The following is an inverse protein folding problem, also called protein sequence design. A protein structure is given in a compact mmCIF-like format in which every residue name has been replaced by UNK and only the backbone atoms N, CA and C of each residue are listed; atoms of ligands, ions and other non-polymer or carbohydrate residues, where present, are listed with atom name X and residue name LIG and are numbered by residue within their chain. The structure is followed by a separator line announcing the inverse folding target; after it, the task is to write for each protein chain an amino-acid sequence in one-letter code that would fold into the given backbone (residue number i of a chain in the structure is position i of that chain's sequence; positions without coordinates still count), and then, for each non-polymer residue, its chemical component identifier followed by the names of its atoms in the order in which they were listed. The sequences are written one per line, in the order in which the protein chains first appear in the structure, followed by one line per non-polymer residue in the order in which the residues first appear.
data_IF_421849048716
#
_entry.id   IF_421849048716
#
_cell.length_a   1.000
_cell.length_b   1.000
_cell.length_c   1.000
_cell.angle_alpha   90.00
_cell.angle_beta   90.00
_cell.angle_gamma   90.00
#
_symmetry.space_group_name_H-M   'P 1'
#
loop_
_entity.id
_entity.type
_entity.pdbx_description
1 polymer ?
#
# COMPACT_ATOMS: atom_id res chain seq x y z
N UNK A 1 -1.93 6.52 11.44
CA UNK A 1 -3.13 5.87 12.04
C UNK A 1 -2.62 6.31 13.89
N UNK A 2 -3.03 7.27 14.75
CA UNK A 2 -3.13 7.05 16.02
C UNK A 2 -4.13 7.04 16.46
N UNK A 3 -3.57 6.58 18.05
CA UNK A 3 -4.71 6.27 19.20
C UNK A 3 -4.50 7.29 19.87
N UNK A 4 -4.15 8.64 19.75
CA UNK A 4 -4.03 9.97 20.31
C UNK A 4 -4.41 10.85 19.67
N UNK A 5 -5.15 11.59 20.16
CA UNK A 5 -5.69 12.93 19.48
C UNK A 5 -4.54 14.06 19.83
N UNK A 6 -3.76 14.18 18.59
CA UNK A 6 -2.98 15.55 18.67
C UNK A 6 -3.59 16.63 17.82
N UNK A 7 -3.70 17.68 18.69
CA UNK A 7 -4.41 19.04 18.07
C UNK A 7 -3.61 19.75 17.38
N UNK A 8 -2.43 19.67 17.54
CA UNK A 8 -1.07 20.38 16.70
C UNK A 8 -1.02 19.77 15.15
N UNK A 9 -1.48 18.46 15.05
CA UNK A 9 -1.47 18.11 13.72
C UNK A 9 -3.16 17.90 13.80
N UNK A 10 -4.04 17.87 12.83
CA UNK A 10 -5.60 17.22 13.20
C UNK A 10 -6.07 16.41 12.81
N UNK A 11 -5.26 15.64 14.28
CA UNK A 11 -5.71 13.76 14.18
C UNK A 11 -7.00 13.70 14.64
N UNK A 12 -7.48 12.73 13.90
CA UNK A 12 -8.45 11.68 14.75
C UNK A 12 -8.57 10.86 15.48
N UNK A 13 -9.06 10.20 16.64
CA UNK A 13 -8.86 9.03 17.37
C UNK A 13 -9.94 7.84 16.38
N UNK A 14 -9.01 7.02 16.43
CA UNK A 14 -10.13 5.81 15.85
C UNK A 14 -9.88 4.82 16.77
N UNK A 15 -10.91 4.88 17.52
CA UNK A 15 -11.33 4.04 18.18
C UNK A 15 -11.53 2.52 18.05
N UNK A 16 -10.51 1.78 18.17
CA UNK A 16 -10.29 0.46 17.73
C UNK A 16 -8.89 0.05 18.39
N UNK A 17 -9.05 -1.51 18.94
CA UNK A 17 -7.79 -1.86 19.83
C UNK A 17 -6.39 -2.08 19.24
N UNK A 18 -5.44 -1.08 19.70
CA UNK A 18 -3.81 -0.70 18.63
C UNK A 18 -3.35 -2.06 18.56
N UNK A 19 -3.60 -2.94 18.12
CA UNK A 19 -3.16 -4.16 17.97
C UNK A 19 -2.68 -4.00 16.36
N UNK A 20 -1.69 -4.50 15.78
CA UNK A 20 -0.91 -4.54 14.06
C UNK A 20 -2.21 -6.05 13.31
N UNK A 21 -2.67 -6.73 14.07
CA UNK A 21 -3.41 -7.74 13.77
C UNK A 21 -5.10 -7.26 13.46
N UNK A 22 -4.80 -5.96 14.12
CA UNK A 22 -6.50 -5.42 13.51
C UNK A 22 -6.48 -3.95 12.60
N UNK A 23 -5.54 -4.18 12.26
CA UNK A 23 -4.70 -3.05 10.87
C UNK A 23 -6.11 -3.00 9.82
N UNK A 24 -6.86 -4.26 9.49
CA UNK A 24 -7.54 -4.36 8.78
C UNK A 24 -8.59 -3.77 8.56
N UNK A 25 -9.46 -4.10 10.38
CA UNK A 25 -10.77 -3.55 10.78
C UNK A 25 -10.67 -1.88 11.44
N UNK A 26 -8.78 -1.64 11.58
CA UNK A 26 -8.72 0.02 11.68
C UNK A 26 -9.08 0.59 10.31
N UNK A 27 -8.17 0.13 9.26
CA UNK A 27 -8.58 1.06 7.97
C UNK A 27 -9.76 0.63 7.82
N UNK A 28 -10.88 0.25 7.51
CA UNK A 28 -12.17 0.41 7.41
C UNK A 28 -12.73 1.01 8.10
N UNK A 29 -12.25 1.46 9.50
CA UNK A 29 -13.23 2.73 10.16
C UNK A 29 -12.30 3.89 9.95
N UNK A 30 -11.78 3.69 9.45
CA UNK A 30 -10.88 5.21 9.28
C UNK A 30 -11.67 5.77 7.52
N UNK A 31 -11.50 4.52 6.78
CA UNK A 31 -12.12 4.61 5.29
C UNK A 31 -13.78 5.25 5.63
N UNK A 32 -14.54 4.69 6.44
CA UNK A 32 -16.01 5.45 7.23
C UNK A 32 -15.85 6.45 7.54
N UNK A 33 -15.13 6.75 8.55
CA UNK A 33 -14.57 8.04 9.09
C UNK A 33 -14.30 9.15 7.70
N UNK A 34 -13.41 9.02 6.81
CA UNK A 34 -12.98 9.89 5.61
C UNK A 34 -14.05 9.84 4.85
N UNK A 35 -15.02 9.10 4.63
CA UNK A 35 -16.21 9.17 3.74
C UNK A 35 -17.39 9.77 4.40
N UNK A 36 -17.67 9.77 6.00
CA UNK A 36 -18.58 10.58 6.70
C UNK A 36 -18.38 11.92 6.68
N UNK A 37 -16.96 12.22 7.15
CA UNK A 37 -16.57 13.46 7.54
C UNK A 37 -16.21 14.49 6.42
N UNK A 38 -15.71 13.72 5.55
CA UNK A 38 -14.62 14.54 4.14
C UNK A 38 -15.80 14.51 2.48
N UNK A 39 -15.48 15.00 1.90
CA UNK A 39 -16.12 15.01 0.39
C UNK A 39 -14.92 15.25 -0.63
N UNK A 40 -15.64 14.95 -1.69
CA UNK A 40 -15.16 14.79 -2.52
C UNK A 40 -14.27 16.39 -3.53
N UNK A 41 -15.09 17.61 -3.10
CA UNK A 41 -15.06 19.10 -3.02
C UNK A 41 -14.11 18.93 -2.03
N UNK A 42 -13.39 18.67 -1.35
CA UNK A 42 -12.67 19.06 -0.49
C UNK A 42 -11.04 18.30 -0.60
N UNK A 43 -11.03 17.12 -0.82
CA UNK A 43 -9.87 16.27 -1.55
C UNK A 43 -10.17 15.10 -2.49
N UNK A 44 -9.31 15.46 -3.75
CA UNK A 44 -9.05 14.79 -4.56
C UNK A 44 -9.01 13.51 -4.71
N UNK A 45 -7.87 13.40 -3.66
CA UNK A 45 -6.85 12.07 -3.28
C UNK A 45 -6.61 11.79 -1.66
N UNK A 46 -6.34 10.58 -1.57
CA UNK A 46 -5.85 10.61 0.03
C UNK A 46 -4.81 9.64 -0.11
N UNK A 47 -3.55 9.77 0.63
CA UNK A 47 -2.78 8.93 0.52
C UNK A 47 -2.35 8.29 1.83
N UNK A 48 -2.43 7.16 1.88
CA UNK A 48 -2.12 6.47 3.15
C UNK A 48 -0.62 6.14 3.13
N UNK A 49 0.15 5.98 4.61
CA UNK A 49 1.51 5.74 4.43
C UNK A 49 1.58 5.30 6.19
N UNK A 50 2.81 4.48 6.57
CA UNK A 50 3.12 4.28 7.88
C UNK A 50 3.61 5.53 8.07
N UNK A 51 4.37 5.47 9.36
CA UNK A 51 4.90 6.85 9.99
C UNK A 51 6.21 6.81 10.12
N UNK A 52 6.71 5.95 9.33
CA UNK A 52 8.22 5.73 8.61
C UNK A 52 8.29 5.50 7.14
N UNK A 53 7.65 6.50 6.94
CA UNK A 53 7.74 6.80 5.22
C UNK A 53 8.03 8.12 5.32
N UNK A 54 9.10 8.57 4.58
CA UNK A 54 9.07 10.19 3.71
C UNK A 54 8.48 10.08 2.37
N UNK A 55 7.21 11.57 2.45
CA UNK A 55 6.89 11.74 1.43
C UNK A 55 7.41 12.97 0.45
N UNK A 56 7.75 12.80 -0.67
CA UNK A 56 8.01 13.73 -1.58
C UNK A 56 6.89 14.74 -1.81
N UNK A 57 6.71 15.72 -1.44
CA UNK A 57 4.84 15.90 -1.97
C UNK A 57 4.93 16.65 -3.27
N UNK A 58 5.78 17.27 -3.72
CA UNK A 58 5.67 17.98 -5.03
C UNK A 58 5.93 16.80 -6.41
N UNK A 59 6.73 15.79 -6.09
CA UNK A 59 6.82 14.69 -6.99
C UNK A 59 4.87 13.90 -6.90
N UNK A 60 4.07 13.90 -5.98
CA UNK A 60 3.21 13.19 -5.32
C UNK A 60 2.40 14.10 -6.35
N UNK A 61 2.44 15.11 -5.86
CA UNK A 61 1.25 16.24 -6.77
C UNK A 61 1.54 16.33 -8.20
N UNK A 62 2.81 16.52 -8.53
CA UNK A 62 3.13 16.50 -10.50
C UNK A 62 2.63 14.84 -10.46
N UNK A 63 2.58 13.90 -10.28
CA UNK A 63 2.44 12.52 -10.79
C UNK A 63 1.11 12.77 -10.79
N UNK A 64 -0.19 13.09 -9.81
CA UNK A 64 -1.33 13.00 -9.80
C UNK A 64 -1.89 14.01 -10.45
N UNK A 65 -1.51 15.12 -10.50
CA UNK A 65 -1.61 15.88 -11.65
C UNK A 65 -1.70 15.60 -13.51
N UNK A 66 -0.43 14.81 -13.43
CA UNK A 66 0.02 13.96 -14.85
C UNK A 66 -1.03 13.95 -15.42
N UNK A 67 -1.11 14.28 -16.98
CA UNK A 67 -2.81 13.96 -17.89
C UNK A 67 -3.02 12.47 -18.06
N UNK A 68 -1.72 11.48 -17.81
CA UNK A 68 -2.43 10.14 -18.20
C UNK A 68 -3.33 9.64 -16.55
N UNK A 69 -2.24 10.23 -15.03
CA UNK A 69 -3.80 10.24 -14.29
C UNK A 69 -4.52 10.39 -13.98
N UNK A 70 -5.28 11.77 -14.13
CA UNK A 70 -6.18 12.51 -14.37
C UNK A 70 -7.31 12.29 -15.44
N UNK A 71 -6.74 11.38 -16.84
CA UNK A 71 -7.68 10.53 -18.08
C UNK A 71 -8.49 9.44 -16.91
N UNK A 72 -7.02 8.62 -16.45
CA UNK A 72 -7.66 6.96 -15.40
C UNK A 72 -8.71 7.38 -14.39
N UNK A 73 -8.32 8.84 -14.03
CA UNK A 73 -9.11 9.18 -12.57
C UNK A 73 -10.93 9.28 -12.76
N UNK A 74 -10.58 10.00 -13.96
CA UNK A 74 -11.88 10.68 -14.69
C UNK A 74 -12.71 9.35 -14.84
N UNK A 75 -12.30 8.10 -15.03
CA UNK A 75 -12.67 6.65 -15.92
C UNK A 75 -13.54 5.93 -14.71
N UNK A 76 -13.10 6.58 -13.08
CA UNK A 76 -13.44 5.68 -11.73
C UNK A 76 -12.52 5.45 -11.01
N UNK A 77 -12.83 4.65 -10.23
CA UNK A 77 -11.80 4.07 -8.84
C UNK A 77 -10.07 3.67 -9.35
N UNK A 78 -9.72 4.50 -8.64
CA UNK A 78 -7.88 4.64 -9.04
C UNK A 78 -7.02 3.79 -7.38
N UNK A 79 -6.30 3.14 -7.77
CA UNK A 79 -5.21 2.97 -6.43
C UNK A 79 -3.56 3.08 -6.98
N UNK A 80 -2.82 3.72 -6.34
CA UNK A 80 -1.42 3.85 -7.31
C UNK A 80 -0.46 4.18 -6.06
N UNK A 81 0.49 2.75 -6.60
CA UNK A 81 1.61 2.73 -5.54
C UNK A 81 2.25 1.41 -5.99
N UNK A 82 3.18 1.03 -4.58
CA UNK A 82 3.98 0.42 -5.56
C UNK A 82 3.48 -0.94 -5.75
N UNK A 83 3.54 -2.01 -6.36
CA UNK A 83 2.78 -3.38 -7.08
C UNK A 83 3.77 -4.34 -6.56
N UNK A 84 3.08 -5.60 -5.58
CA UNK A 84 3.56 -6.45 -5.18
C UNK A 84 2.56 -8.06 -5.54
N UNK A 85 2.79 -8.86 -5.69
CA UNK A 85 2.28 -9.94 -5.87
C UNK A 85 2.18 -10.83 -4.09
N UNK A 86 0.82 -10.46 -3.66
CA UNK A 86 0.58 -11.95 -2.43
C UNK A 86 0.23 -13.21 -3.06
N UNK A 87 1.36 -14.18 -2.64
CA UNK A 87 1.41 -15.42 -3.47
C UNK A 87 -0.18 -16.13 -2.86
N UNK A 88 -0.18 -17.22 -4.01
CA UNK A 88 -1.53 -17.20 -4.00
C UNK A 88 -1.73 -18.71 -2.74
N UNK A 89 -0.49 -18.78 -1.97
CA UNK A 89 -0.70 -19.69 -0.36
C UNK A 89 -0.47 -18.76 0.56
N UNK A 90 -0.46 -17.83 0.59
CA UNK A 90 -0.10 -16.86 1.67
C UNK A 90 -1.21 -16.46 1.75
N UNK A 91 -1.62 -16.01 0.70
CA UNK A 91 -3.36 -15.71 1.19
C UNK A 91 -4.54 -16.64 1.53
N UNK A 92 -3.66 -18.15 0.75
CA UNK A 92 -4.66 -19.22 1.86
C UNK A 92 -4.48 -19.64 3.17
N UNK A 93 -3.25 -19.30 3.44
CA UNK A 93 -2.83 -19.75 5.02
C UNK A 93 -3.37 -18.69 6.19
N UNK A 94 -3.53 -17.55 5.62
CA UNK A 94 -4.49 -16.66 6.76
C UNK A 94 -6.16 -16.84 6.92
N UNK A 95 -6.32 -18.28 6.08
CA UNK A 95 -7.61 -19.03 6.65
C UNK A 95 -7.80 -20.22 7.00
N UNK A 96 -6.20 -20.39 7.54
CA UNK A 96 -6.33 -21.93 7.93
C UNK A 96 -6.27 -21.94 9.28
N UNK A 97 -7.20 -22.97 10.19
CA UNK A 97 -7.93 -23.85 9.64
C UNK A 97 -9.06 -23.46 8.90
N UNK A 98 -9.74 -23.60 7.84
CA UNK A 98 -10.72 -22.88 7.04
C UNK A 98 -12.38 -22.85 8.21
N UNK A 99 -12.43 -24.00 9.46
CA UNK A 99 -13.29 -24.29 9.98
C UNK A 99 -13.36 -22.58 10.74
N UNK A 100 -12.68 -22.28 10.89
CA UNK A 100 -12.35 -21.04 11.99
C UNK A 100 -13.06 -19.86 11.03
N UNK A 101 -13.38 -19.55 9.69
CA UNK A 101 -13.76 -18.60 9.26
C UNK A 101 -15.42 -18.46 8.94
N UNK A 102 -15.52 -17.78 8.51
CA UNK A 102 -17.22 -17.58 7.69
C UNK A 102 -16.81 -18.07 6.63
N UNK A 103 -18.02 -18.92 6.05
CA UNK A 103 -18.10 -19.77 4.59
C UNK A 103 -17.74 -18.45 3.53
N UNK A 104 -18.73 -17.63 3.77
CA UNK A 104 -18.92 -17.10 2.50
C UNK A 104 -17.61 -16.24 2.21
N UNK A 105 -16.54 -16.15 3.04
CA UNK A 105 -15.13 -15.01 3.34
C UNK A 105 -14.46 -16.59 2.63
N UNK A 106 -14.17 -17.69 3.53
CA UNK A 106 -13.65 -18.65 2.48
C UNK A 106 -13.64 -18.86 0.97
N UNK A 107 -15.10 -18.85 0.54
CA UNK A 107 -15.57 -18.74 -0.47
C UNK A 107 -14.82 -17.68 -1.71
N UNK A 108 -14.65 -16.71 -0.89
CA UNK A 108 -14.68 -15.67 -1.72
C UNK A 108 -12.93 -15.69 -1.88
N UNK A 109 -12.16 -16.05 -0.82
CA UNK A 109 -11.02 -15.88 -1.04
C UNK A 109 -10.76 -17.01 -2.13
N UNK A 110 -11.21 -18.36 -1.82
CA UNK A 110 -11.00 -19.36 -2.63
C UNK A 110 -11.12 -19.44 -4.07
N UNK A 111 -12.07 -17.95 -4.10
CA UNK A 111 -12.33 -17.54 -5.88
C UNK A 111 -11.40 -16.71 -6.18
N UNK A 112 -11.09 -16.03 -5.65
CA UNK A 112 -9.59 -14.72 -5.96
C UNK A 112 -8.68 -15.95 -6.15
N UNK A 113 -8.06 -16.95 -4.85
CA UNK A 113 -7.26 -17.68 -5.42
C UNK A 113 -7.43 -18.14 -6.88
N UNK A 114 -8.15 -19.00 -7.35
CA UNK A 114 -8.05 -19.94 -8.30
C UNK A 114 -8.55 -18.52 -9.27
N UNK A 115 -8.45 -17.50 -9.38
CA UNK A 115 -8.73 -16.81 -10.35
C UNK A 115 -7.03 -15.71 -10.61
N UNK A 116 -6.20 -15.55 -9.38
CA UNK A 116 -5.11 -15.30 -9.77
C UNK A 116 -4.25 -15.46 -9.46
N UNK A 117 -4.21 -17.57 -9.33
CA UNK A 117 -2.99 -18.14 -9.34
C UNK A 117 -1.94 -17.83 -11.00
N UNK A 118 -2.75 -18.13 -11.50
CA UNK A 118 -1.49 -17.74 -13.13
C UNK A 118 -1.07 -16.48 -12.86
N UNK A 119 -1.39 -15.47 -12.53
CA UNK A 119 -0.51 -14.62 -12.14
C UNK A 119 0.06 -14.48 -10.88
N UNK A 120 0.40 -15.57 -10.17
CA UNK A 120 1.91 -15.67 -8.79
C UNK A 120 0.24 -15.44 -8.24
N UNK A 121 -0.83 -14.73 -7.68
CA UNK A 121 -0.99 -14.52 -7.13
C UNK A 121 -2.22 -13.20 -6.61
N UNK A 122 -2.85 -12.45 -5.68
CA UNK A 122 -3.26 -11.12 -5.98
C UNK A 122 -2.39 -9.57 -6.00
N UNK A 123 -2.16 -9.26 -7.07
CA UNK A 123 -1.71 -7.94 -7.42
C UNK A 123 -2.93 -6.83 -6.41
N UNK A 124 -1.52 -6.58 -5.01
CA UNK A 124 -1.90 -5.52 -4.10
C UNK A 124 -0.76 -4.18 -4.06
N UNK A 125 -0.97 -3.65 -2.92
CA UNK A 125 -0.24 -2.46 -2.97
C UNK A 125 0.23 -2.47 -1.75
N UNK A 126 1.24 -2.54 -1.20
CA UNK A 126 1.91 -2.74 0.13
C UNK A 126 1.79 -1.32 1.06
N UNK A 127 1.32 -1.59 2.34
CA UNK A 127 1.26 -0.42 3.13
C UNK A 127 2.18 0.51 3.67
N UNK A 128 3.37 0.25 3.56
CA UNK A 128 4.90 0.89 4.27
C UNK A 128 5.12 2.03 3.16
N UNK A 129 5.59 1.76 2.11
CA UNK A 129 6.11 2.50 1.04
C UNK A 129 4.43 4.23 0.67
N UNK A 130 3.51 3.84 1.51
CA UNK A 130 1.98 4.03 0.89
C UNK A 130 1.50 4.17 -0.16
N UNK A 131 0.83 5.03 -0.34
CA UNK A 131 -0.51 4.61 -2.00
C UNK A 131 -1.32 5.49 -1.60
N UNK A 132 -2.29 6.45 -2.79
CA UNK A 132 -2.49 7.04 -3.24
C UNK A 132 -4.29 6.41 -3.51
N UNK A 133 -5.41 6.67 -3.24
CA UNK A 133 -6.79 6.48 -3.75
C UNK A 133 -7.72 8.12 -3.80
N UNK A 134 -8.16 7.43 -5.09
CA UNK A 134 -8.96 8.99 -5.85
C UNK A 134 -10.22 8.64 -4.81
N UNK A 135 -11.15 9.93 -4.54
CA UNK A 135 -12.34 9.53 -3.42
C UNK A 135 -13.43 8.41 -4.26
N UNK A 136 -13.60 8.36 -5.57
CA UNK A 136 -14.51 7.14 -6.19
C UNK A 136 -14.11 5.81 -5.99
N UNK A 137 -12.52 5.56 -5.33
CA UNK A 137 -12.08 4.45 -4.68
C UNK A 137 -12.74 3.84 -3.46
N UNK A 138 -12.53 5.40 -2.38
CA UNK A 138 -12.53 5.45 -1.24
C UNK A 138 -14.48 5.35 -1.02
N UNK A 139 -14.99 5.61 -1.76
CA UNK A 139 -16.76 5.60 -1.51
C UNK A 139 -17.60 4.10 -2.34
N UNK A 140 -16.43 3.78 -3.16
CA UNK A 140 -16.37 1.92 -3.42
C UNK A 140 -16.50 0.88 -2.86
N UNK A 141 -15.08 1.11 -2.41
CA UNK A 141 -13.96 0.58 -0.68
C UNK A 141 -15.37 0.39 0.42
N UNK A 142 -15.69 1.76 0.90
CA UNK A 142 -16.88 1.97 2.11
C UNK A 142 -17.83 1.02 2.04
N UNK A 143 -18.77 1.38 0.64
CA UNK A 143 -20.12 0.82 0.48
C UNK A 143 -19.97 -1.07 0.44
N UNK A 144 -18.50 -1.15 0.41
CA UNK A 144 -18.26 -2.77 0.06
C UNK A 144 -17.90 -3.93 1.60
N UNK A 145 -18.02 -2.84 2.29
CA UNK A 145 -16.93 -3.24 3.70
C UNK A 145 -17.77 -4.48 4.28
N UNK A 146 -18.87 -4.36 4.50
CA UNK A 146 -19.50 -5.61 4.98
C UNK A 146 -20.11 -6.36 4.51
N UNK A 147 -19.72 -6.69 2.87
CA UNK A 147 -19.58 -7.90 1.96
C UNK A 147 -18.79 -8.76 2.54
N UNK A 148 -19.01 -10.13 2.35
CA UNK A 148 -18.12 -11.26 2.37
C UNK A 148 -17.03 -10.96 1.60
N UNK A 149 -16.74 -10.80 0.53
CA UNK A 149 -15.79 -10.82 -0.39
C UNK A 149 -14.71 -8.51 0.51
N UNK A 150 -15.22 -8.40 1.07
CA UNK A 150 -14.15 -7.45 1.61
C UNK A 150 -14.28 -8.07 2.89
N UNK A 151 -14.13 -9.39 3.46
CA UNK A 151 -13.02 -9.90 4.92
C UNK A 151 -13.30 -9.10 6.14
N UNK A 152 -15.02 -8.92 6.84
CA UNK A 152 -15.30 -7.62 7.25
C UNK A 152 -14.95 -9.18 8.62
N UNK A 153 -14.09 -8.38 9.73
CA UNK A 153 -14.08 -9.34 11.18
C UNK A 153 -12.75 -10.39 11.06
N UNK A 154 -12.02 -10.69 9.11
CA UNK A 154 -10.88 -11.26 9.85
C UNK A 154 -9.87 -10.37 9.71
N UNK A 155 -8.67 -11.17 10.66
CA UNK A 155 -7.67 -10.78 10.75
C UNK A 155 -6.53 -11.05 9.81
N UNK A 156 -5.96 -9.98 8.64
CA UNK A 156 -5.82 -9.87 7.81
C UNK A 156 -4.79 -8.82 7.63
N UNK A 157 -3.74 -8.16 7.25
CA UNK A 157 -3.00 -7.04 6.15
C UNK A 157 -3.88 -5.92 5.76
N UNK A 158 -4.05 -4.84 6.24
CA UNK A 158 -5.02 -4.12 5.62
C UNK A 158 -4.65 -3.77 3.97
N UNK A 159 -3.44 -3.70 3.74
CA UNK A 159 -2.93 -3.57 2.36
C UNK A 159 -3.52 -4.49 1.32
N UNK A 160 -3.42 -5.82 1.43
CA UNK A 160 -3.65 -6.76 0.24
C UNK A 160 -4.77 -6.79 0.44
N UNK A 161 -5.72 -6.48 1.63
CA UNK A 161 -7.16 -6.52 2.44
C UNK A 161 -8.06 -5.39 1.39
N UNK A 162 -7.41 -4.29 0.79
CA UNK A 162 -7.60 -3.10 0.15
C UNK A 162 -7.93 -3.58 -1.40
N UNK A 163 -7.25 -4.35 -1.97
CA UNK A 163 -6.95 -4.77 -3.27
C UNK A 163 -7.49 -6.13 -3.28
N UNK A 164 -7.81 -7.00 -2.83
CA UNK A 164 -8.91 -8.27 -2.08
C UNK A 164 -10.10 -7.86 -2.72
N UNK A 165 -10.88 -7.09 -2.12
CA UNK A 165 -11.97 -6.57 -1.76
C UNK A 165 -12.21 -5.39 -3.11
N UNK A 166 -11.40 -4.80 -3.59
CA UNK A 166 -11.50 -4.10 -4.91
C UNK A 166 -10.92 -4.65 -6.34
N UNK A 167 -10.77 -5.57 -6.01
CA UNK A 167 -10.62 -7.21 -7.09
C UNK A 167 -11.92 -7.34 -7.83
N UNK A 168 -12.90 -7.52 -6.45
CA UNK A 168 -14.45 -7.83 -6.80
C UNK A 168 -14.86 -6.98 -7.98
N UNK A 169 -14.74 -5.68 -7.89
CA UNK A 169 -15.10 -4.90 -9.23
C UNK A 169 -14.08 -4.58 -9.74
N UNK A 170 -13.19 -5.44 -10.46
CA UNK A 170 -12.36 -5.04 -11.64
C UNK A 170 -11.20 -4.05 -11.01
N UNK A 171 -11.10 -3.39 -9.70
CA UNK A 171 -10.21 -2.64 -9.60
C UNK A 171 -9.21 -3.23 -9.13
N UNK A 172 -7.49 -3.04 -9.70
CA UNK A 172 -6.15 -3.31 -9.90
C UNK A 172 -5.31 -2.24 -9.31
N UNK A 173 -4.16 -2.21 -8.39
CA UNK A 173 -3.21 -1.22 -8.18
C UNK A 173 -2.61 -0.62 -10.03
N UNK A 174 -2.77 0.45 -10.12
CA UNK A 174 -2.36 1.21 -11.80
C UNK A 174 -0.41 0.72 -11.05
N UNK A 175 -0.33 0.59 -12.67
CA UNK A 175 1.64 0.94 -12.93
C UNK A 175 1.54 1.60 -13.01
N UNK A 176 2.75 2.40 -11.62
CA UNK A 176 3.21 3.44 -11.51
C UNK A 176 4.68 3.85 -11.55
N UNK A 177 5.24 2.81 -12.19
CA UNK A 177 6.82 2.79 -12.91
C UNK A 177 7.03 4.01 -13.69
N UNK A 178 8.36 4.49 -13.80
CA UNK A 178 8.23 5.10 -15.37
C UNK A 178 8.65 3.70 -16.65
N UNK A 179 8.81 4.65 -17.65
CA UNK A 179 8.84 4.23 -19.10
C UNK A 179 10.49 3.68 -18.88
N UNK A 180 10.81 3.51 -18.11
CA UNK A 180 12.37 2.44 -17.58
C UNK A 180 11.79 1.48 -16.90
N UNK A 181 10.81 1.36 -16.29
CA UNK A 181 10.63 0.39 -15.05
C UNK A 181 11.08 0.92 -14.17
N UNK A 182 11.10 1.73 -13.85
CA UNK A 182 11.78 2.45 -12.11
C UNK A 182 10.64 2.48 -10.97
N UNK A 183 10.96 2.53 -10.00
CA UNK A 183 9.87 2.89 -9.08
C UNK A 183 9.45 4.12 -8.74
N UNK A 184 8.38 4.72 -8.09
CA UNK A 184 7.90 6.09 -7.95
C UNK A 184 7.87 5.06 -6.21
N UNK A 185 6.93 4.71 -5.76
CA UNK A 185 6.46 4.08 -4.49
C UNK A 185 7.70 3.49 -3.87
N UNK A 186 8.49 3.67 -3.18
CA UNK A 186 9.71 2.28 -2.85
C UNK A 186 9.55 1.56 -1.37
N UNK A 187 9.57 0.53 -1.43
CA UNK A 187 9.38 -0.30 0.05
C UNK A 187 10.43 -0.38 0.73
N UNK A 188 11.56 0.16 0.02
CA UNK A 188 12.76 0.31 1.36
C UNK A 188 13.38 1.77 1.08
N UNK A 189 14.27 2.21 2.24
CA UNK A 189 14.65 3.10 2.28
C UNK A 189 15.35 3.31 0.85
N UNK A 190 16.57 4.61 0.30
CA UNK A 190 17.58 4.91 -0.57
C UNK A 190 18.24 4.05 -0.41
N UNK A 191 19.35 3.68 0.86
CA UNK A 191 19.98 3.21 0.61
C UNK A 191 20.17 1.16 0.71
N UNK A 192 19.04 0.91 1.12
CA UNK A 192 18.66 -0.33 0.87
C UNK A 192 18.27 -1.14 -0.96
N UNK A 193 17.89 -0.11 -1.09
CA UNK A 193 17.58 0.35 -2.66
C UNK A 193 18.49 0.06 -3.47
N UNK A 194 19.93 1.06 -2.97
CA UNK A 194 20.59 1.27 -3.80
C UNK A 194 22.09 0.10 -3.84
N UNK A 195 22.00 -0.47 -2.56
CA UNK A 195 22.96 -1.43 -2.16
C UNK A 195 22.68 -3.06 -2.05
N UNK A 196 21.47 -3.30 -2.41
CA UNK A 196 20.99 -4.67 -2.03
C UNK A 196 20.65 -5.25 -2.98
N UNK A 197 21.69 -6.01 -3.48
CA UNK A 197 21.06 -6.52 -5.04
C UNK A 197 19.41 -7.30 -4.91
N UNK A 198 18.64 -7.17 -6.09
CA UNK A 198 17.48 -7.94 -6.46
C UNK A 198 17.62 -9.35 -5.96
N UNK A 199 17.21 -10.36 -5.08
CA UNK A 199 16.83 -11.26 -4.87
C UNK A 199 15.57 -11.81 -5.40
N UNK A 200 15.42 -12.70 -6.22
CA UNK A 200 14.00 -13.44 -6.06
C UNK A 200 13.94 -14.32 -5.28
N UNK A 201 14.88 -15.14 -4.86
CA UNK A 201 14.21 -15.97 -3.77
C UNK A 201 14.81 -15.28 -2.18
N UNK A 202 14.89 -14.20 -2.22
CA UNK A 202 14.90 -13.16 -0.54
C UNK A 202 14.23 -13.54 0.46
N UNK A 203 14.61 -14.55 1.19
CA UNK A 203 13.94 -15.29 2.50
C UNK A 203 14.71 -15.31 3.47
N UNK A 204 14.49 -15.23 4.95
CA UNK A 204 15.49 -15.83 6.17
C UNK A 204 15.78 -17.17 5.66
N UNK A 205 16.96 -17.28 4.86
CA UNK A 205 17.57 -18.85 4.59
C UNK A 205 18.02 -19.46 6.04
N UNK A 206 17.97 -18.47 6.93
CA UNK A 206 18.32 -18.99 8.39
C UNK A 206 17.11 -19.80 9.18
N UNK A 207 16.83 -19.19 8.78
CA UNK A 207 15.28 -19.48 9.76
C UNK A 207 14.08 -20.55 8.80
N UNK A 208 14.43 -20.40 7.25
CA UNK A 208 13.06 -21.23 6.12
C UNK A 208 14.34 -21.86 5.96
N UNK A 209 13.27 -22.98 5.07
CA UNK A 209 14.40 -23.55 4.18
C UNK A 209 14.02 -23.27 2.45
N UNK A 210 12.58 -22.63 2.30
CA UNK A 210 11.54 -22.40 1.28
C UNK A 210 11.51 -21.46 1.26
N UNK A 211 10.84 -20.26 0.11
CA UNK A 211 10.28 -19.23 0.18
C UNK A 211 8.59 -19.58 0.74
N UNK A 212 7.89 -20.89 0.41
CA UNK A 212 6.69 -21.49 0.91
C UNK A 212 6.80 -21.15 2.65
N UNK A 213 7.76 -21.12 3.18
CA UNK A 213 7.82 -21.23 4.75
C UNK A 213 7.92 -19.49 5.22
N UNK A 214 7.94 -18.62 4.52
CA UNK A 214 7.87 -17.36 4.96
C UNK A 214 6.69 -16.41 4.59
N UNK A 215 6.70 -15.89 5.56
CA UNK A 215 6.19 -14.14 4.84
C UNK A 215 6.91 -13.80 3.85
N UNK A 216 7.10 -13.84 2.77
CA UNK A 216 7.86 -13.35 1.85
C UNK A 216 7.65 -12.46 0.84
N UNK A 217 7.61 -11.01 2.08
CA UNK A 217 7.55 -9.41 1.61
C UNK A 217 7.92 -8.75 1.32
N UNK A 218 9.54 -9.95 0.52
CA UNK A 218 10.58 -8.95 0.69
C UNK A 218 10.93 -9.26 -0.75
N UNK A 219 10.03 -10.14 -2.04
CA UNK A 219 10.90 -10.01 -3.25
C UNK A 219 9.61 -10.01 -4.67
N UNK A 220 9.85 -9.39 -5.41
CA UNK A 220 8.88 -9.65 -6.87
C UNK A 220 9.09 -11.05 -7.54
N UNK A 221 8.30 -12.23 -6.90
CA UNK A 221 7.88 -13.46 -7.19
C UNK A 221 7.48 -13.70 -8.28
N UNK A 222 7.38 -12.80 -9.10
CA UNK A 222 6.18 -13.21 -10.35
C UNK A 222 6.83 -12.32 -11.45
N UNK A 223 7.34 -11.39 -11.37
CA UNK A 223 8.18 -10.87 -12.84
C UNK A 223 7.26 -8.97 -12.89
N UNK A 224 6.82 -8.69 -11.83
CA UNK A 224 6.00 -7.58 -11.41
C UNK A 224 7.53 -6.89 -12.73
N UNK A 225 8.88 -6.81 -12.06
CA UNK A 225 10.08 -6.17 -12.80
C UNK A 225 10.31 -5.32 -12.09
N UNK A 226 10.93 -5.34 -10.76
CA UNK A 226 11.07 -4.73 -9.48
C UNK A 226 12.75 -4.79 -9.66
N UNK A 227 13.20 -3.02 -9.79
CA UNK A 227 14.99 -3.33 -10.14
C UNK A 227 15.69 -2.58 -8.42
N UNK A 228 16.37 -3.04 -8.64
CA UNK A 228 17.79 -2.11 -7.28
C UNK A 228 19.25 -1.77 -8.04
N UNK A 229 19.78 -0.81 -7.27
CA UNK A 229 20.89 -0.47 -7.49
C UNK A 229 20.59 1.00 -8.47
N UNK A 230 21.27 0.89 -9.52
CA UNK A 230 21.43 1.97 -10.25
C UNK A 230 20.44 2.14 -11.36
N UNK A 231 19.46 1.01 -11.40
CA UNK A 231 18.15 1.33 -12.10
C UNK A 231 17.16 1.09 -11.04
N UNK A 232 17.28 1.48 -9.83
CA UNK A 232 15.79 1.33 -8.94
C UNK A 232 15.05 1.99 -8.89
N UNK A 233 15.18 2.87 -9.24
CA UNK A 233 14.76 4.55 -8.87
C UNK A 233 14.19 5.93 -10.05
N UNK A 234 12.69 6.27 -10.09
CA UNK A 234 12.68 7.17 -11.30
C UNK A 234 13.01 8.41 -10.47
N UNK A 235 13.53 9.21 -11.59
CA UNK A 235 13.57 10.64 -11.07
C UNK A 235 12.98 11.22 -9.93
N UNK A 236 11.81 10.88 -10.58
CA UNK A 236 10.46 11.28 -10.15
C UNK A 236 9.94 10.14 -8.59
N UNK A 237 10.55 10.02 -7.96
CA UNK A 237 10.56 9.15 -6.56
C UNK A 237 9.31 10.27 -5.66
N UNK A 238 8.33 9.22 -5.31
CA UNK A 238 7.09 9.67 -4.44
C UNK A 238 7.32 9.67 -3.27
N UNK A 239 7.90 8.06 -2.68
CA UNK A 239 7.78 8.00 -1.25
C UNK A 239 8.83 6.59 -1.26
N UNK A 240 9.55 7.07 0.21
CA UNK A 240 10.26 5.83 0.80
C UNK A 240 10.06 5.43 1.96
N UNK A 241 9.97 3.66 2.40
CA UNK A 241 10.01 3.37 3.41
C UNK A 241 10.72 2.84 4.26
N UNK A 242 10.70 2.35 5.18
CA UNK A 242 11.95 3.07 6.97
C UNK A 242 12.51 3.97 6.94
N UNK A 243 12.07 5.26 6.87
CA UNK A 243 13.09 6.03 6.77
C UNK A 243 12.76 6.97 7.96
N UNK A 244 13.30 6.51 9.52
CA UNK A 244 12.61 6.78 10.53
C UNK A 244 13.56 7.65 10.75
N UNK A 245 13.41 8.53 11.71
CA UNK A 245 14.44 9.83 12.66
C UNK A 245 15.50 8.90 12.89
N UNK A 246 16.90 10.03 13.20
CA UNK A 246 17.16 11.29 12.03
C UNK A 246 17.21 10.72 10.67
N UNK A 247 17.02 9.97 9.80
CA UNK A 247 16.74 9.90 8.49
C UNK A 247 16.18 11.09 8.46
N UNK A 248 15.33 10.78 8.16
CA UNK A 248 13.93 11.40 8.24
C UNK A 248 13.94 13.15 8.17
N UNK A 249 14.41 13.69 9.32
CA UNK A 249 15.27 14.70 9.62
C UNK A 249 16.60 15.28 8.17
N UNK A 250 17.02 14.39 8.36
CA UNK A 250 18.37 14.89 7.14
C UNK A 250 17.90 14.53 5.32
N UNK A 251 16.25 13.82 5.30
CA UNK A 251 15.97 13.99 4.03
C UNK A 251 15.26 15.02 3.56
N UNK A 252 14.44 16.03 5.30
CA UNK A 252 13.66 17.32 4.53
C UNK A 252 14.78 18.29 4.91
N UNK A 253 16.06 18.48 5.42
CA UNK A 253 16.86 18.97 5.12
C UNK A 253 17.46 19.52 3.88
N UNK A 254 17.85 18.31 3.42
CA UNK A 254 18.35 17.86 1.93
C UNK A 254 17.28 18.64 0.94
N UNK A 255 16.01 18.35 0.99
CA UNK A 255 14.82 18.81 0.17
C UNK A 255 14.07 20.31 0.45
N UNK A 256 14.24 20.30 1.80
CA UNK A 256 13.58 21.44 1.57
C UNK A 256 14.28 22.44 2.32
N UNK A 257 15.45 22.17 2.95
CA UNK A 257 16.26 23.22 4.14
C UNK A 257 16.79 24.54 3.68
N UNK A 258 17.07 24.62 2.25
CA UNK A 258 17.87 25.94 1.92
C UNK A 258 16.76 26.79 1.47
N UNK A 259 15.25 25.90 1.80
CA UNK A 259 14.19 26.86 1.15
C UNK A 259 13.82 28.41 2.31
N UNK A 260 14.40 27.87 3.54
CA UNK A 260 14.01 28.38 4.72
C UNK A 260 15.23 29.23 4.96
N UNK A 261 16.39 29.38 4.34
CA UNK A 261 17.29 30.06 4.84
C UNK A 261 17.14 31.72 4.16
N UNK A 262 16.12 31.88 3.04
CA UNK A 262 16.10 33.01 2.09
C UNK A 262 14.84 33.46 2.81
N UNK A 263 14.22 33.20 3.65
CA UNK A 263 12.93 34.05 4.80
C UNK A 263 13.46 34.99 5.94
N UNK A 264 14.56 35.05 6.31
CA UNK A 264 15.39 36.02 7.55
C UNK A 264 15.64 37.10 6.94
#
# INVERSE_FOLDING_TARGET
MSDIEDLSVPTVEIVAPPLHEMLWQKHREIVRLLVREYSEDQFDWVFKCDDDTFLIMENLKTYLNGPEIRAVAEDGPVLLGHRMTLQWWEMQRLFEPFENHDPDRVAAMLKVKQETKKDGGLLYTPGGGGYAMNWAYLKKLEAAFDEPFCLPNEVVPDDWAISFCMRHFGVIPLDTRDEKKRERFHQYDPNDLYTRPYDEEAYDHKLFTSIYQENNWFSDHYGIGWQNGKNCCAPDSISFHYVKPPLMDLFYEYYYGEQNSTKT
#
